data_IF_641058940373
#
_entry.id   IF_641058940373
#
_cell.length_a   1.000
_cell.length_b   1.000
_cell.length_c   1.000
_cell.angle_alpha   90.00
_cell.angle_beta   90.00
_cell.angle_gamma   90.00
#
_symmetry.space_group_name_H-M   'P 1'
#
loop_
_entity.id
_entity.type
_entity.pdbx_description
1 polymer ?
#
# COMPACT_ATOMS: atom_id res chain seq x y z
N UNK A 1 29.69 -4.03 11.74
CA UNK A 1 29.54 -2.57 11.65
C UNK A 1 29.86 -2.75 9.88
N UNK A 2 29.47 -1.51 8.92
CA UNK A 2 30.24 -1.39 7.55
C UNK A 2 30.96 -0.63 7.73
N UNK A 3 31.72 -1.66 6.50
CA UNK A 3 33.12 -0.85 6.53
C UNK A 3 33.74 0.12 5.26
N UNK A 4 33.61 1.30 5.94
CA UNK A 4 33.44 2.94 5.48
C UNK A 4 34.48 3.46 4.47
N UNK A 5 35.17 2.38 4.36
CA UNK A 5 35.93 2.74 3.14
C UNK A 5 35.64 1.97 2.03
N UNK A 6 35.10 0.69 2.42
CA UNK A 6 34.81 0.06 1.00
C UNK A 6 33.68 0.57 0.45
N UNK A 7 32.90 1.11 1.10
CA UNK A 7 31.53 1.54 0.88
C UNK A 7 31.60 3.36 0.74
N UNK A 8 32.48 3.91 1.03
CA UNK A 8 32.37 5.68 0.82
C UNK A 8 33.02 5.82 -0.49
N UNK A 9 31.96 5.38 -1.67
CA UNK A 9 32.28 6.08 -2.80
C UNK A 9 31.82 7.37 -3.21
N UNK A 10 32.98 8.64 -3.37
CA UNK A 10 32.76 10.03 -3.42
C UNK A 10 31.81 10.28 -4.69
N UNK A 11 31.75 9.52 -5.55
CA UNK A 11 31.03 9.03 -6.63
C UNK A 11 29.59 9.40 -5.94
N UNK A 12 29.05 8.18 -5.48
CA UNK A 12 28.09 7.81 -4.70
C UNK A 12 27.62 8.72 -3.86
N UNK A 13 28.38 9.70 -3.14
CA UNK A 13 28.05 10.85 -2.44
C UNK A 13 27.40 11.97 -3.39
N UNK A 14 27.60 12.20 -4.40
CA UNK A 14 27.36 13.17 -5.16
C UNK A 14 26.31 13.14 -6.14
N UNK A 15 25.86 11.25 -6.48
CA UNK A 15 24.87 10.89 -7.21
C UNK A 15 23.95 10.32 -6.59
N UNK A 16 23.74 9.60 -5.35
CA UNK A 16 22.84 9.30 -4.21
C UNK A 16 21.42 10.44 -4.00
N UNK A 17 20.29 9.63 -4.71
CA UNK A 17 19.24 10.56 -3.91
C UNK A 17 19.35 10.25 -2.58
N UNK A 18 19.39 11.70 -2.36
CA UNK A 18 19.20 12.09 -0.89
C UNK A 18 17.80 11.62 0.25
N UNK A 19 17.84 10.71 1.17
CA UNK A 19 16.73 10.55 1.76
C UNK A 19 15.36 11.94 1.61
N UNK A 20 13.96 11.75 1.44
CA UNK A 20 13.20 12.72 0.98
C UNK A 20 12.10 12.74 2.18
N UNK A 21 12.60 11.58 3.42
CA UNK A 21 11.22 11.23 4.37
C UNK A 21 12.25 10.67 5.51
N UNK A 22 10.59 10.83 6.49
CA UNK A 22 11.33 9.77 8.18
C UNK A 22 10.75 8.97 8.27
N UNK A 23 11.28 7.71 9.07
CA UNK A 23 10.04 6.61 8.97
C UNK A 23 9.86 7.02 10.26
N UNK A 24 8.99 6.35 11.10
CA UNK A 24 8.28 6.53 12.28
C UNK A 24 9.00 6.44 13.97
N UNK A 25 10.56 6.24 13.54
CA UNK A 25 11.86 6.10 14.70
C UNK A 25 12.28 7.89 14.12
N UNK A 26 11.84 7.66 13.43
CA UNK A 26 12.62 9.42 13.07
C UNK A 26 13.69 9.30 12.38
N UNK A 27 14.40 8.10 11.52
CA UNK A 27 15.49 8.05 10.86
C UNK A 27 15.05 8.42 9.39
N UNK A 28 15.96 8.48 8.77
CA UNK A 28 15.85 8.92 7.04
C UNK A 28 15.96 7.88 6.22
N UNK A 29 14.56 7.66 5.67
CA UNK A 29 13.70 7.19 4.76
C UNK A 29 13.40 7.73 3.31
N UNK A 30 13.14 6.75 2.81
CA UNK A 30 12.77 7.18 0.88
C UNK A 30 11.46 7.14 1.07
N UNK A 31 10.45 8.01 0.47
CA UNK A 31 8.84 7.93 0.73
C UNK A 31 8.67 7.05 -0.70
N UNK A 32 7.65 6.27 -0.29
CA UNK A 32 6.99 5.28 -1.29
C UNK A 32 5.84 5.81 -2.14
N UNK A 33 6.98 6.52 -3.52
CA UNK A 33 5.06 6.29 -4.28
C UNK A 33 3.56 5.61 -4.26
N UNK A 34 2.75 6.22 -4.39
CA UNK A 34 0.97 6.38 -4.36
C UNK A 34 0.66 4.44 -4.63
N UNK A 35 1.06 4.47 -6.32
CA UNK A 35 1.08 2.80 -6.06
C UNK A 35 1.61 1.85 -5.55
N UNK A 36 3.36 2.17 -4.92
CA UNK A 36 3.92 0.96 -4.33
C UNK A 36 3.42 1.32 -2.90
N UNK A 37 2.77 2.45 -2.01
CA UNK A 37 2.50 2.13 -0.91
C UNK A 37 1.08 1.73 -0.66
N UNK A 38 0.22 1.77 -2.26
CA UNK A 38 -1.15 1.18 -1.95
C UNK A 38 -0.38 -0.47 -2.09
N UNK A 39 0.16 -0.92 -2.95
CA UNK A 39 0.48 -2.06 -3.38
C UNK A 39 1.28 -3.26 -2.06
N UNK A 40 1.45 -2.21 -0.95
CA UNK A 40 2.29 -2.73 0.21
C UNK A 40 1.14 -2.86 1.40
N UNK A 41 0.28 -1.74 1.37
CA UNK A 41 -0.87 -1.96 2.05
C UNK A 41 -1.24 -3.17 1.79
N UNK A 42 -1.91 -3.21 0.18
CA UNK A 42 -3.05 -4.17 -0.03
C UNK A 42 -2.53 -5.42 0.46
N UNK A 43 -1.43 -5.41 0.27
CA UNK A 43 -0.92 -7.18 0.42
C UNK A 43 -0.28 -7.60 1.76
N UNK A 44 -0.39 -6.40 2.86
CA UNK A 44 0.53 -6.65 4.11
C UNK A 44 -0.02 -6.10 5.39
N UNK A 45 -1.20 -5.27 4.77
CA UNK A 45 -1.71 -4.02 6.07
C UNK A 45 -3.44 -5.11 6.03
N UNK A 46 -3.30 -5.37 7.73
CA UNK A 46 -4.78 -6.38 8.46
C UNK A 46 -5.63 -5.21 8.90
N UNK A 47 -5.83 -4.07 8.79
CA UNK A 47 -6.56 -2.94 9.36
C UNK A 47 -6.70 -3.42 11.14
N UNK A 48 -5.74 -3.80 11.50
CA UNK A 48 -5.65 -3.85 13.06
C UNK A 48 -4.80 -2.84 13.85
N UNK A 49 -4.65 -3.16 15.36
CA UNK A 49 -3.17 -2.25 15.86
C UNK A 49 -2.49 -3.16 15.97
N UNK A 50 -0.61 -1.96 15.47
CA UNK A 50 0.51 -2.77 15.22
C UNK A 50 1.53 -1.97 16.46
N UNK A 51 2.84 -2.06 16.14
CA UNK A 51 3.70 -1.77 16.61
C UNK A 51 3.76 -0.30 16.98
N UNK A 52 3.35 0.59 15.14
CA UNK A 52 3.75 1.45 14.53
C UNK A 52 2.80 2.31 14.22
N UNK A 53 1.36 2.12 14.76
CA UNK A 53 0.12 2.44 14.10
C UNK A 53 -1.23 1.62 14.99
N UNK A 54 -2.33 2.29 14.94
CA UNK A 54 -3.76 1.50 15.14
C UNK A 54 -4.39 1.35 13.59
N UNK A 55 -5.50 0.89 13.99
CA UNK A 55 -6.42 0.10 12.91
C UNK A 55 -6.69 1.30 12.34
N UNK A 56 -7.20 2.94 12.54
CA UNK A 56 -7.50 3.41 11.78
C UNK A 56 -6.69 4.44 11.03
N UNK A 57 -5.16 4.65 11.92
CA UNK A 57 -4.46 5.66 11.14
C UNK A 57 -3.84 4.17 9.71
N UNK A 58 -4.10 2.91 9.80
CA UNK A 58 -3.92 2.34 8.51
C UNK A 58 -5.13 2.24 7.42
N UNK A 59 -6.36 2.79 8.42
CA UNK A 59 -7.38 3.26 7.38
C UNK A 59 -7.27 4.40 6.70
N UNK A 60 -6.69 5.05 7.40
CA UNK A 60 -6.78 6.42 6.65
C UNK A 60 -5.21 6.77 5.59
N UNK A 61 -4.35 5.90 6.38
CA UNK A 61 -3.11 5.73 5.02
C UNK A 61 -3.59 4.62 4.10
N UNK A 62 -4.59 3.72 3.88
CA UNK A 62 -4.58 3.16 2.69
C UNK A 62 -5.71 3.89 2.08
N UNK A 63 -6.88 4.43 2.50
CA UNK A 63 -8.23 5.46 1.31
C UNK A 63 -6.85 6.54 0.94
N UNK A 64 -6.10 7.26 1.76
CA UNK A 64 -5.07 8.22 0.79
C UNK A 64 -4.54 7.49 -0.22
N UNK A 65 -3.67 6.93 -0.06
CA UNK A 65 -2.78 6.01 -1.63
C UNK A 65 -4.04 5.49 -2.44
N UNK A 66 -5.28 4.91 -1.89
CA UNK A 66 -6.14 4.85 -2.99
C UNK A 66 -6.62 6.00 -3.90
N UNK A 67 -6.77 6.92 -2.92
CA UNK A 67 -7.57 8.17 -3.82
C UNK A 67 -6.22 8.91 -4.79
N UNK A 68 -4.83 8.58 -3.90
CA UNK A 68 -3.54 9.13 -4.81
C UNK A 68 -3.36 8.08 -6.08
N UNK A 69 -3.92 6.96 -6.51
CA UNK A 69 -3.62 6.04 -7.61
C UNK A 69 -4.75 5.61 -8.19
N UNK A 70 -4.74 5.50 -9.49
CA UNK A 70 -5.42 5.80 -10.89
C UNK A 70 -6.11 4.31 -9.89
N UNK A 71 -7.94 4.47 -10.05
CA UNK A 71 -8.72 3.56 -9.72
C UNK A 71 -8.65 1.82 -10.88
N UNK A 72 -7.67 1.84 -11.80
CA UNK A 72 -7.64 0.33 -12.21
C UNK A 72 -6.44 0.33 -12.14
N UNK A 73 -5.65 1.02 -11.28
CA UNK A 73 -4.57 0.30 -10.44
C UNK A 73 -5.03 -0.39 -9.09
N UNK A 74 -5.97 0.30 -8.43
CA UNK A 74 -6.53 -0.08 -7.33
C UNK A 74 -7.32 -1.34 -7.42
N UNK A 75 -8.59 -1.57 -8.69
CA UNK A 75 -8.59 -2.45 -8.87
C UNK A 75 -8.13 -3.89 -9.25
N UNK A 76 -6.48 -3.64 -9.86
CA UNK A 76 -5.78 -4.60 -9.60
C UNK A 76 -5.08 -5.03 -8.16
N UNK A 77 -4.88 -3.92 -7.55
CA UNK A 77 -4.42 -4.28 -6.22
C UNK A 77 -5.27 -5.16 -4.93
N UNK A 78 -7.18 -4.77 -5.88
CA UNK A 78 -7.67 -5.61 -4.86
C UNK A 78 -7.77 -6.80 -5.10
N UNK A 79 -7.98 -7.58 -6.30
CA UNK A 79 -8.06 -8.39 -7.17
C UNK A 79 -6.41 -9.26 -6.46
N UNK A 80 -5.47 -8.54 -6.46
CA UNK A 80 -4.17 -9.56 -6.54
C UNK A 80 -4.01 -9.65 -4.59
N UNK A 81 -4.72 -8.70 -3.84
CA UNK A 81 -5.12 -9.11 -2.49
C UNK A 81 -5.73 -10.17 -2.16
N UNK A 82 -6.66 -10.05 -2.78
CA UNK A 82 -7.69 -11.33 -2.61
C UNK A 82 -7.17 -12.45 -2.91
N UNK A 83 -6.99 -12.76 -4.56
CA UNK A 83 -6.57 -13.99 -5.48
C UNK A 83 -5.22 -14.40 -4.81
N UNK A 84 -4.26 -13.67 -4.34
CA UNK A 84 -2.70 -13.75 -4.28
C UNK A 84 -1.97 -13.37 -2.55
N UNK A 85 -2.75 -12.55 -2.66
CA UNK A 85 -2.54 -12.28 -0.82
C UNK A 85 -3.19 -12.94 0.34
N UNK A 86 -4.87 -13.94 -0.14
CA UNK A 86 -5.04 -14.25 0.62
C UNK A 86 -5.68 -13.07 1.78
N UNK A 87 -5.83 -12.23 1.07
CA UNK A 87 -6.53 -11.14 2.45
C UNK A 87 -8.05 -11.06 2.25
N UNK A 88 -8.90 -10.43 3.49
CA UNK A 88 -10.54 -10.17 3.30
C UNK A 88 -10.93 -8.87 3.49
N UNK A 89 -10.81 -8.25 4.77
CA UNK A 89 -11.07 -6.97 4.81
C UNK A 89 -10.29 -5.70 3.88
N UNK A 90 -9.19 -5.59 3.81
CA UNK A 90 -8.18 -5.28 2.87
C UNK A 90 -8.88 -4.70 1.33
N UNK A 91 -9.13 -6.59 0.10
CA UNK A 91 -9.51 -6.43 -0.67
C UNK A 91 -11.19 -5.89 -0.66
N UNK A 92 -11.93 -6.36 0.29
CA UNK A 92 -13.33 -5.84 0.43
C UNK A 92 -13.50 -3.99 0.93
N UNK A 93 -12.44 -3.36 0.95
CA UNK A 93 -12.42 -1.86 0.97
C UNK A 93 -11.78 -1.39 -0.42
N UNK A 94 -10.99 -1.78 -1.19
CA UNK A 94 -10.96 -1.24 -2.08
C UNK A 94 -11.82 -1.80 -2.76
N UNK A 95 -12.46 -2.92 -3.26
CA UNK A 95 -13.77 -2.52 -4.05
C UNK A 95 -14.80 -1.90 -3.70
N UNK A 96 -15.15 -1.43 -2.19
CA UNK A 96 -15.90 -0.13 -1.74
C UNK A 96 -15.62 0.92 -2.25
N UNK A 97 -14.77 1.14 -2.18
CA UNK A 97 -13.70 2.34 -2.98
C UNK A 97 -14.20 2.55 -4.22
N UNK A 98 -13.76 1.52 -4.27
CA UNK A 98 -14.02 1.98 -5.91
C UNK A 98 -15.64 2.25 -6.36
N UNK A 99 -16.67 1.83 -6.00
CA UNK A 99 -17.80 2.17 -6.14
C UNK A 99 -18.38 3.83 -6.28
N UNK A 100 -17.25 4.80 -5.68
CA UNK A 100 -17.20 5.99 -5.21
C UNK A 100 -16.07 6.41 -6.45
N UNK A 101 -15.42 6.00 -6.97
CA UNK A 101 -14.05 6.51 -7.22
C UNK A 101 -14.42 6.44 -8.75
N UNK A 102 -14.30 4.79 -9.47
CA UNK A 102 -15.18 4.18 -10.51
C UNK A 102 -15.80 3.05 -10.62
N UNK A 103 -17.29 3.54 -10.92
CA UNK A 103 -18.44 2.46 -10.07
C UNK A 103 -18.39 1.39 -11.43
N UNK A 104 -18.05 1.88 -12.90
CA UNK A 104 -17.79 0.84 -13.84
C UNK A 104 -16.62 -0.29 -14.19
N UNK A 105 -15.53 -0.09 -12.97
CA UNK A 105 -14.42 -1.17 -12.33
C UNK A 105 -14.84 -1.59 -11.33
N UNK A 106 -16.28 -1.04 -10.35
CA UNK A 106 -16.35 -2.10 -9.02
C UNK A 106 -17.29 -3.15 -9.91
N UNK A 107 -17.71 -3.21 -10.51
CA UNK A 107 -18.74 -4.25 -10.81
C UNK A 107 -17.82 -5.40 -11.43
N UNK A 108 -16.92 -5.47 -12.16
CA UNK A 108 -16.10 -6.95 -12.31
C UNK A 108 -14.88 -6.94 -11.30
N UNK A 109 -14.93 -6.33 -10.40
CA UNK A 109 -13.98 -6.21 -9.06
C UNK A 109 -14.86 -6.84 -8.42
N UNK A 110 -15.70 -7.01 -8.19
CA UNK A 110 -17.16 -7.52 -7.03
C UNK A 110 -16.92 -8.85 -7.05
N UNK A 111 -16.63 -9.40 -7.76
CA UNK A 111 -17.46 -10.78 -8.42
C UNK A 111 -16.21 -11.39 -8.03
N UNK A 112 -14.74 -10.60 -8.70
CA UNK A 112 -13.54 -11.41 -7.79
C UNK A 112 -13.01 -11.11 -6.41
N UNK A 113 -13.72 -10.28 -6.14
CA UNK A 113 -13.19 -10.25 -4.32
C UNK A 113 -14.20 -10.46 -3.86
N UNK A 114 -15.46 -10.38 -3.99
CA UNK A 114 -16.01 -10.65 -2.78
C UNK A 114 -16.89 -11.91 -3.04
N UNK A 115 -16.07 -13.34 -3.49
CA UNK A 115 -15.94 -14.38 -3.73
C UNK A 115 -17.12 -14.94 -2.69
N UNK A 116 -17.39 -14.95 -1.67
CA UNK A 116 -17.86 -16.37 -1.14
C UNK A 116 -18.50 -15.07 0.36
N UNK A 117 -19.18 -15.86 0.89
CA UNK A 117 -20.37 -15.50 2.27
C UNK A 117 -19.55 -15.01 3.67
N UNK A 118 -18.39 -15.41 3.37
CA UNK A 118 -16.85 -14.64 4.64
C UNK A 118 -16.78 -13.03 4.03
N UNK A 119 -17.06 -12.80 2.94
CA UNK A 119 -16.67 -11.16 1.84
C UNK A 119 -18.17 -10.61 2.36
N UNK A 120 -18.84 -10.99 2.34
CA UNK A 120 -20.53 -10.26 2.26
C UNK A 120 -20.32 -9.87 4.02
#
# INVERSE_FOLDING_TARGET
MANKGLFASAVARLLQPRPDAVNREGAPAYAYGPEHKLAQLAATGTLADNFYGSAETQLADVLAAAKATDPYFVAQAAIYARQSGAMKDMPALLAAYLTVADPDLAIPVFDRVIDNGRML
#
